data_IF_194058885858
#
_entry.id   IF_194058885858
#
_cell.length_a   1.000
_cell.length_b   1.000
_cell.length_c   1.000
_cell.angle_alpha   90.00
_cell.angle_beta   90.00
_cell.angle_gamma   90.00
#
_symmetry.space_group_name_H-M   'P 1'
#
loop_
_entity.id
_entity.type
_entity.pdbx_description
1 polymer ?
#
# COMPACT_ATOMS: atom_id res chain seq x y z
N UNK A 1 -2.06 0.20 -11.96
CA UNK A 1 -2.90 0.35 -10.92
C UNK A 1 -2.09 0.26 -10.02
N UNK A 2 -2.47 1.84 -9.21
CA UNK A 2 -1.64 2.01 -7.36
C UNK A 2 -2.81 1.55 -6.56
N UNK A 3 -2.68 0.70 -5.28
CA UNK A 3 -3.17 0.49 -4.37
C UNK A 3 -2.63 0.79 -2.98
N UNK A 4 -2.97 1.38 -2.36
CA UNK A 4 -2.58 1.47 -0.84
C UNK A 4 -1.97 0.43 -0.38
N UNK A 5 -1.23 -0.02 0.79
CA UNK A 5 -0.99 -1.03 1.68
C UNK A 5 -2.37 -1.32 2.45
N UNK A 6 -2.64 -2.87 2.11
CA UNK A 6 -4.11 -3.52 2.88
C UNK A 6 -4.39 -2.76 4.15
N UNK A 7 -3.26 -2.23 5.00
CA UNK A 7 -3.16 -2.46 6.82
C UNK A 7 -3.80 -1.10 6.65
N UNK A 8 -3.95 -0.03 6.01
CA UNK A 8 -4.43 1.19 5.85
C UNK A 8 -6.05 1.44 5.71
N UNK A 9 -6.04 0.01 5.05
CA UNK A 9 -7.50 0.40 5.24
C UNK A 9 -8.74 -0.41 6.64
N UNK A 10 -7.70 -0.77 7.14
CA UNK A 10 -7.99 -1.34 8.57
C UNK A 10 -7.75 -0.23 9.65
N UNK A 11 -7.07 0.98 9.29
CA UNK A 11 -6.91 2.07 10.06
C UNK A 11 -8.05 2.98 9.99
N UNK A 12 -8.99 2.92 8.89
CA UNK A 12 -10.19 3.35 8.27
C UNK A 12 -9.01 4.74 7.35
N UNK A 13 -8.16 4.48 6.24
CA UNK A 13 -7.57 5.20 5.99
C UNK A 13 -7.97 5.32 5.02
N UNK A 14 -8.22 6.32 3.88
CA UNK A 14 -8.49 6.36 2.30
C UNK A 14 -7.10 7.04 2.19
N UNK A 15 -7.02 6.93 0.56
CA UNK A 15 -6.30 8.32 -0.24
C UNK A 15 -7.28 9.06 0.04
N UNK A 16 -6.65 10.62 -0.05
CA UNK A 16 -7.45 11.70 0.03
C UNK A 16 -6.27 12.81 -1.26
N UNK A 17 -6.96 13.22 -1.75
CA UNK A 17 -6.67 14.32 -2.61
C UNK A 17 -7.64 15.68 -2.44
N UNK A 18 -6.93 16.64 -3.27
CA UNK A 18 -7.79 17.84 -3.27
C UNK A 18 -8.05 17.98 -4.85
N UNK A 19 -9.44 18.43 -5.20
CA UNK A 19 -9.27 18.47 -6.43
C UNK A 19 -9.61 20.08 -6.69
N UNK A 20 -9.24 20.43 -8.05
CA UNK A 20 -9.42 22.09 -8.29
C UNK A 20 -10.48 23.13 -7.51
N UNK A 21 -11.73 22.15 -7.44
CA UNK A 21 -12.61 23.18 -6.65
C UNK A 21 -12.05 23.39 -4.98
N UNK A 22 -10.63 22.68 -4.86
CA UNK A 22 -10.60 22.88 -3.03
C UNK A 22 -11.70 21.87 -2.40
N UNK A 23 -12.30 20.92 -3.07
CA UNK A 23 -13.13 19.80 -2.43
C UNK A 23 -12.12 18.40 -2.46
N UNK A 24 -12.39 17.74 -0.77
CA UNK A 24 -11.74 16.66 -0.57
C UNK A 24 -12.17 15.61 -1.42
N UNK A 25 -11.61 15.01 -2.04
CA UNK A 25 -12.10 13.64 -2.95
C UNK A 25 -11.12 12.59 -2.20
N UNK A 26 -11.95 11.52 -1.96
CA UNK A 26 -11.67 9.77 -1.54
C UNK A 26 -11.74 8.78 -2.48
N UNK A 27 -11.00 8.80 -3.19
CA UNK A 27 -10.81 7.53 -4.49
C UNK A 27 -10.70 6.26 -4.30
N UNK A 28 -12.38 5.69 -3.86
CA UNK A 28 -11.83 4.21 -2.80
C UNK A 28 -11.36 3.47 -3.85
N UNK A 29 -9.91 2.91 -3.47
CA UNK A 29 -9.47 2.29 -3.83
C UNK A 29 -9.66 0.98 -3.79
N UNK A 30 -9.68 -0.22 -4.84
CA UNK A 30 -9.78 -1.65 -4.21
C UNK A 30 -8.83 -1.95 -2.86
N UNK A 31 -10.06 -3.24 -2.63
CA UNK A 31 -9.79 -3.13 -1.00
C UNK A 31 -9.25 -4.59 -1.34
N UNK A 32 -7.66 -4.71 -1.97
CA UNK A 32 -7.16 -6.15 -2.08
C UNK A 32 -6.73 -6.15 -0.44
N UNK A 33 -6.72 -8.13 -0.03
CA UNK A 33 -5.84 -8.23 0.73
C UNK A 33 -4.20 -8.70 0.49
N UNK A 34 -3.50 -8.68 1.29
CA UNK A 34 -2.50 -9.60 0.97
C UNK A 34 -2.37 -10.95 0.15
N UNK A 35 -3.24 -11.59 0.75
CA UNK A 35 -3.62 -12.88 0.07
C UNK A 35 -4.44 -12.90 -1.00
N UNK A 36 -5.00 -11.63 -1.66
CA UNK A 36 -5.69 -11.64 -2.63
C UNK A 36 -4.15 -11.32 -3.83
N UNK A 37 -3.04 -10.55 -3.72
CA UNK A 37 -1.73 -10.46 -4.18
C UNK A 37 -1.36 -11.50 -4.47
N UNK A 38 -0.80 -12.58 -3.34
CA UNK A 38 -0.33 -13.95 -3.00
C UNK A 38 -1.14 -14.77 -4.22
N UNK A 39 -2.39 -14.98 -3.51
CA UNK A 39 -3.09 -16.01 -4.49
C UNK A 39 -3.45 -15.94 -6.34
N UNK A 40 -3.63 -14.15 -6.18
CA UNK A 40 -3.43 -13.93 -7.84
C UNK A 40 -2.29 -14.24 -8.37
N UNK A 41 -0.90 -14.54 -7.99
CA UNK A 41 0.23 -14.30 -8.70
C UNK A 41 0.56 -15.77 -8.73
N UNK A 42 -0.07 -16.78 -7.68
CA UNK A 42 -0.02 -17.92 -7.72
C UNK A 42 -0.99 -18.61 -8.60
N UNK A 43 -2.42 -18.04 -9.32
CA UNK A 43 -3.11 -18.33 -9.95
C UNK A 43 -2.36 -17.76 -11.18
N UNK A 44 -1.94 -16.59 -11.64
CA UNK A 44 -0.85 -16.69 -12.88
C UNK A 44 0.16 -17.71 -13.38
N UNK A 45 0.01 -18.25 -12.27
CA UNK A 45 1.29 -19.43 -12.33
C UNK A 45 2.78 -18.94 -12.42
N UNK A 46 3.09 -17.79 -11.55
CA UNK A 46 4.22 -16.84 -11.64
C UNK A 46 4.70 -17.28 -10.29
N UNK A 47 6.36 -17.43 -10.11
CA UNK A 47 6.99 -17.85 -9.42
C UNK A 47 7.22 -16.43 -8.46
N UNK A 48 6.89 -16.96 -7.05
CA UNK A 48 7.43 -15.78 -5.94
C UNK A 48 8.63 -15.56 -5.36
N UNK A 49 9.40 -14.86 -5.45
CA UNK A 49 10.71 -14.71 -5.31
C UNK A 49 11.32 -14.10 -4.04
N UNK A 50 9.96 -13.59 -3.71
CA UNK A 50 10.48 -12.28 -2.44
C UNK A 50 9.05 -11.91 -2.20
N UNK A 51 8.87 -11.34 -0.99
CA UNK A 51 7.72 -10.76 -0.24
C UNK A 51 8.28 -9.99 0.90
N UNK A 52 8.09 -8.37 0.73
CA UNK A 52 8.63 -7.43 1.68
C UNK A 52 7.53 -6.83 2.40
N UNK A 53 7.45 -6.36 3.60
CA UNK A 53 6.56 -5.44 3.77
C UNK A 53 7.66 -4.27 4.89
N UNK A 54 7.44 -2.81 4.25
CA UNK A 54 8.18 -1.56 4.47
C UNK A 54 7.46 -1.18 5.34
N UNK A 55 7.49 -0.67 6.86
CA UNK A 55 7.15 0.07 7.49
C UNK A 55 7.72 1.38 7.13
N UNK A 56 6.67 3.05 7.73
CA UNK A 56 7.28 4.10 7.83
C UNK A 56 8.24 4.09 9.05
N UNK A 57 9.38 4.53 8.56
CA UNK A 57 10.54 4.72 9.79
C UNK A 57 10.79 6.16 10.23
N UNK A 58 11.56 6.48 11.06
CA UNK A 58 11.85 7.80 11.48
C UNK A 58 12.99 8.38 10.23
N UNK A 59 13.23 8.11 9.76
CA UNK A 59 14.16 8.63 8.47
C UNK A 59 12.75 9.16 7.38
N UNK A 60 11.97 8.51 6.94
CA UNK A 60 11.11 8.75 6.49
C UNK A 60 10.22 9.94 6.88
N UNK A 61 9.87 9.70 8.28
CA UNK A 61 9.03 10.91 9.13
C UNK A 61 10.36 12.02 8.99
N UNK A 62 11.40 11.77 9.05
CA UNK A 62 12.22 12.91 9.08
C UNK A 62 12.38 13.96 7.87
N UNK A 63 12.00 13.47 6.66
CA UNK A 63 12.23 13.99 5.18
C UNK A 63 10.10 14.11 4.93
N UNK A 64 9.51 13.98 5.83
CA UNK A 64 8.21 14.24 5.35
C UNK A 64 7.88 13.61 6.62
N UNK A 65 7.22 15.09 7.22
CA UNK A 65 6.17 15.14 8.69
C UNK A 65 5.51 14.73 8.86
N UNK A 66 4.54 14.68 7.82
CA UNK A 66 2.73 13.76 7.52
C UNK A 66 3.19 12.60 7.61
N UNK A 67 4.04 12.04 7.33
CA UNK A 67 4.59 10.35 7.22
C UNK A 67 4.27 10.07 9.23
N UNK A 68 4.53 11.17 10.00
CA UNK A 68 4.33 10.71 11.29
C UNK A 68 3.34 10.28 11.95
N UNK A 69 2.51 10.39 11.36
CA UNK A 69 0.58 9.85 11.57
C UNK A 69 0.81 7.90 10.90
N UNK A 70 1.97 7.78 10.52
CA UNK A 70 2.04 6.39 10.38
C UNK A 70 3.25 5.47 10.52
N UNK A 71 3.84 6.11 11.49
CA UNK A 71 5.24 5.74 11.99
C UNK A 71 4.99 3.94 12.45
N UNK A 72 6.05 3.79 12.41
CA UNK A 72 5.46 1.74 12.75
C UNK A 72 4.37 1.01 11.65
N UNK A 73 3.78 1.37 10.84
CA UNK A 73 2.93 0.33 10.28
C UNK A 73 3.44 0.50 8.67
N UNK A 74 3.29 -0.54 8.26
CA UNK A 74 3.50 -1.09 7.20
C UNK A 74 3.13 0.12 6.18
N UNK A 75 3.37 0.49 5.16
CA UNK A 75 2.94 1.74 3.97
C UNK A 75 3.44 1.03 2.60
N UNK A 76 3.90 0.20 2.87
CA UNK A 76 4.39 -0.92 1.37
C UNK A 76 4.32 -2.05 1.25
N UNK A 77 3.62 -2.71 0.60
CA UNK A 77 4.15 -4.17 0.23
C UNK A 77 4.72 -4.47 -1.32
N UNK A 78 5.45 -5.60 -1.42
CA UNK A 78 6.38 -5.38 -2.65
C UNK A 78 6.32 -7.03 -2.61
N UNK A 79 5.90 -7.62 -3.86
CA UNK A 79 6.48 -8.59 -4.40
C UNK A 79 7.55 -8.22 -5.44
N UNK A 80 7.89 -9.50 -5.24
CA UNK A 80 9.30 -9.92 -6.74
C UNK A 80 8.36 -11.24 -7.34
N UNK A 81 8.53 -11.12 -8.37
CA UNK A 81 7.61 -12.40 -9.22
C UNK A 81 8.44 -12.73 -10.47
N UNK A 82 8.58 -13.76 -11.23
CA UNK A 82 9.30 -14.49 -12.45
C UNK A 82 8.21 -15.22 -13.21
N UNK A 83 8.41 -15.22 -14.01
CA UNK A 83 7.47 -16.16 -14.91
C UNK A 83 8.05 -17.54 -14.72
N UNK A 84 7.55 -18.60 -14.50
CA UNK A 84 7.54 -19.95 -14.68
C UNK A 84 8.29 -20.31 -15.90
#
# INVERSE_FOLDING_TARGET
MTAMHPSMFLRGRSASFRDESGNDVRPRSYQATLSDYVMGAVDARLEIRALLERAVDETLVARFPRAAQSLGWPALFVMELRPR
#
